data_IF_958734594307
#
_entry.id   IF_958734594307
#
_cell.length_a   1.000
_cell.length_b   1.000
_cell.length_c   1.000
_cell.angle_alpha   90.00
_cell.angle_beta   90.00
_cell.angle_gamma   90.00
#
_symmetry.space_group_name_H-M   'P 1'
#
loop_
_entity.id
_entity.type
_entity.pdbx_description
1 polymer ?
#
# COMPACT_ATOMS: atom_id res chain seq x y z
N UNK A 1 -39.00 59.30 -14.77
CA UNK A 1 -38.19 59.04 -13.61
C UNK A 1 -38.15 57.25 -13.30
N UNK A 2 -37.36 56.50 -13.22
CA UNK A 2 -36.26 56.06 -12.41
C UNK A 2 -37.05 54.70 -11.93
N UNK A 3 -35.80 53.88 -11.70
CA UNK A 3 -34.67 53.37 -12.70
C UNK A 3 -34.79 51.80 -12.11
N UNK A 4 -33.64 51.46 -12.58
CA UNK A 4 -33.05 49.89 -13.17
C UNK A 4 -32.53 49.35 -11.70
N UNK A 5 -33.21 48.07 -11.22
CA UNK A 5 -32.79 47.29 -10.00
C UNK A 5 -32.36 45.83 -10.43
N UNK A 6 -31.17 45.88 -11.06
CA UNK A 6 -30.59 44.63 -11.48
C UNK A 6 -30.22 43.73 -10.40
N UNK A 7 -31.08 42.67 -9.28
CA UNK A 7 -30.08 42.39 -8.40
C UNK A 7 -28.64 40.92 -8.95
N UNK A 8 -27.69 41.69 -8.57
CA UNK A 8 -26.32 40.86 -9.25
C UNK A 8 -26.60 39.50 -8.72
N UNK A 9 -26.40 38.48 -8.92
CA UNK A 9 -26.26 37.03 -8.89
C UNK A 9 -24.32 37.19 -8.53
N UNK A 10 -24.08 37.01 -7.14
CA UNK A 10 -22.77 36.97 -7.29
C UNK A 10 -22.36 35.31 -7.80
N UNK A 11 -22.13 35.45 -8.86
CA UNK A 11 -21.09 34.10 -9.35
C UNK A 11 -20.28 33.54 -7.91
N UNK A 12 -20.57 32.77 -7.48
CA UNK A 12 -19.36 31.96 -6.61
C UNK A 12 -18.47 31.35 -7.90
N UNK A 13 -17.48 32.12 -7.80
CA UNK A 13 -16.48 31.12 -8.60
C UNK A 13 -16.17 29.89 -7.95
N UNK A 14 -16.28 28.48 -8.85
CA UNK A 14 -16.30 27.36 -8.78
C UNK A 14 -14.69 27.05 -7.91
N UNK A 15 -14.45 26.36 -6.92
CA UNK A 15 -13.30 26.47 -5.85
C UNK A 15 -12.31 25.48 -7.04
N UNK A 16 -11.25 26.15 -7.73
CA UNK A 16 -10.53 24.61 -8.72
C UNK A 16 -10.26 23.53 -7.57
N UNK A 17 -10.54 22.53 -8.42
CA UNK A 17 -10.48 20.95 -7.46
C UNK A 17 -8.86 21.44 -7.09
N UNK A 18 -8.47 20.51 -5.78
CA UNK A 18 -6.81 20.58 -5.61
C UNK A 18 -6.17 19.54 -6.80
N UNK A 19 -6.69 19.09 -6.97
CA UNK A 19 -6.19 18.44 -8.25
C UNK A 19 -5.90 19.05 -9.60
N UNK A 20 -5.68 20.42 -10.15
CA UNK A 20 -5.49 20.94 -10.80
C UNK A 20 -3.77 21.58 -10.90
N UNK A 21 -3.24 21.25 -9.75
CA UNK A 21 -1.83 21.73 -10.05
C UNK A 21 -0.89 20.27 -9.86
N UNK A 22 0.53 20.06 -10.39
CA UNK A 22 1.07 18.96 -10.77
C UNK A 22 1.23 18.32 -9.35
N UNK A 23 1.36 17.03 -9.11
CA UNK A 23 1.64 16.12 -7.82
C UNK A 23 2.84 16.54 -7.25
N UNK A 24 2.98 17.23 -6.18
CA UNK A 24 4.21 17.35 -5.59
C UNK A 24 4.11 16.03 -4.86
N UNK A 25 5.27 15.43 -5.79
CA UNK A 25 6.14 14.83 -4.95
C UNK A 25 6.42 14.61 -3.74
N UNK A 26 5.96 14.11 -2.51
CA UNK A 26 6.36 14.02 -1.10
C UNK A 26 7.16 12.82 -0.67
N UNK A 27 8.50 13.14 -1.27
CA UNK A 27 9.77 12.87 -0.61
C UNK A 27 10.33 13.15 0.09
N UNK A 28 11.03 12.51 1.18
CA UNK A 28 11.94 13.12 2.35
C UNK A 28 12.53 12.32 3.02
N UNK A 29 14.03 12.63 3.10
CA UNK A 29 14.80 11.10 3.78
C UNK A 29 15.04 11.07 5.06
N UNK A 30 14.10 11.90 5.81
CA UNK A 30 13.47 11.82 7.42
C UNK A 30 13.42 10.62 7.93
N UNK A 31 12.34 9.90 7.57
CA UNK A 31 11.61 9.02 7.66
C UNK A 31 12.21 7.10 6.71
N UNK A 32 12.96 7.45 6.34
CA UNK A 32 13.54 6.48 5.73
C UNK A 32 13.09 4.72 6.31
N UNK A 33 12.74 3.85 5.46
CA UNK A 33 12.33 2.63 6.38
C UNK A 33 13.66 1.74 7.18
N UNK A 34 13.73 1.10 7.38
CA UNK A 34 14.50 0.27 7.97
C UNK A 34 15.07 -1.15 6.62
N UNK A 35 15.95 -1.41 6.04
CA UNK A 35 15.79 -2.17 4.53
C UNK A 35 16.19 -3.71 5.45
N UNK A 36 17.02 -3.53 6.74
CA UNK A 36 16.85 -5.00 7.61
C UNK A 36 17.72 -5.98 6.11
N UNK A 37 18.95 -5.03 5.58
CA UNK A 37 19.78 -5.91 4.63
C UNK A 37 20.19 -6.90 5.56
N UNK A 38 21.40 -6.83 6.73
CA UNK A 38 21.38 -7.57 7.16
C UNK A 38 21.35 -9.09 7.71
N UNK A 39 19.74 -9.29 7.73
CA UNK A 39 18.78 -10.46 8.13
C UNK A 39 18.48 -11.06 6.17
N UNK A 40 18.62 -10.00 5.24
CA UNK A 40 17.83 -10.70 3.99
C UNK A 40 19.34 -11.62 3.30
N UNK A 41 20.67 -10.78 4.23
CA UNK A 41 21.70 -11.38 3.76
C UNK A 41 22.03 -12.71 4.22
N UNK A 42 21.29 -13.28 5.01
CA UNK A 42 21.67 -14.60 5.79
C UNK A 42 20.58 -15.91 5.42
N UNK A 43 19.93 -15.60 4.17
CA UNK A 43 18.93 -16.00 3.72
C UNK A 43 19.78 -16.53 2.35
N UNK A 44 19.81 -17.38 1.91
CA UNK A 44 20.33 -18.05 0.16
C UNK A 44 19.12 -17.62 -0.69
N UNK A 45 18.79 -16.57 -0.98
CA UNK A 45 17.83 -16.13 -1.65
C UNK A 45 18.86 -15.30 -3.25
N UNK A 46 17.82 -15.64 -4.32
CA UNK A 46 18.37 -15.30 -5.29
C UNK A 46 18.43 -13.30 -5.01
N UNK A 47 18.07 -13.04 -4.93
CA UNK A 47 18.05 -11.76 -4.72
C UNK A 47 17.62 -10.90 -3.78
N UNK A 48 18.17 -9.74 -3.14
CA UNK A 48 17.78 -8.71 -2.24
C UNK A 48 15.65 -8.50 -2.29
N UNK A 49 14.89 -8.08 -1.06
CA UNK A 49 14.12 -7.28 -1.33
C UNK A 49 13.72 -6.09 -2.81
N UNK A 50 14.86 -5.48 -2.29
CA UNK A 50 14.95 -3.96 -3.45
C UNK A 50 15.17 -4.16 -4.86
N UNK A 51 16.32 -5.54 -4.87
CA UNK A 51 16.54 -6.10 -6.59
C UNK A 51 15.00 -6.71 -6.94
N UNK A 52 14.37 -7.35 -5.80
CA UNK A 52 12.74 -7.85 -6.65
C UNK A 52 11.99 -7.02 -6.81
N UNK A 53 12.11 -5.81 -5.92
CA UNK A 53 11.36 -5.26 -6.83
C UNK A 53 11.73 -3.88 -7.67
N UNK A 54 13.20 -3.90 -8.42
CA UNK A 54 13.25 -3.63 -9.22
C UNK A 54 13.48 -4.48 -10.70
N UNK A 55 13.21 -5.80 -10.56
CA UNK A 55 12.68 -6.60 -11.68
C UNK A 55 10.90 -6.41 -12.25
N UNK A 56 10.42 -5.94 -10.68
CA UNK A 56 8.78 -5.94 -11.56
C UNK A 56 9.14 -4.54 -12.67
N UNK A 57 7.85 -4.95 -13.56
CA UNK A 57 7.16 -4.12 -14.39
C UNK A 57 6.84 -2.38 -13.55
N UNK A 58 6.58 -1.78 -13.91
CA UNK A 58 6.35 -0.48 -13.24
C UNK A 58 4.58 0.17 -13.29
N UNK A 59 4.08 -0.71 -13.87
CA UNK A 59 2.60 -1.39 -13.29
C UNK A 59 2.29 -2.28 -12.20
N UNK A 60 3.22 -3.04 -12.28
CA UNK A 60 3.57 -4.14 -11.20
C UNK A 60 3.71 -2.96 -10.00
N UNK A 61 5.08 -2.63 -9.62
CA UNK A 61 5.22 -1.78 -8.56
C UNK A 61 4.30 -0.42 -8.30
N UNK A 62 3.57 -0.12 -9.33
CA UNK A 62 2.31 0.70 -8.84
C UNK A 62 1.06 -0.18 -8.24
N UNK A 63 0.79 -1.24 -8.71
CA UNK A 63 -0.23 -2.08 -8.16
C UNK A 63 -0.16 -2.79 -7.08
N UNK A 64 1.20 -3.06 -6.56
CA UNK A 64 1.85 -3.35 -5.45
C UNK A 64 1.73 -2.33 -4.46
N UNK A 65 2.19 -0.88 -4.70
CA UNK A 65 2.37 -0.11 -3.81
C UNK A 65 1.12 0.83 -3.42
N UNK A 66 0.14 0.80 -4.58
CA UNK A 66 -1.48 1.12 -4.08
C UNK A 66 -2.27 0.37 -3.33
N UNK A 67 -1.87 -1.05 -3.35
CA UNK A 67 -2.37 -2.05 -2.27
C UNK A 67 -2.00 -2.17 -0.81
N UNK A 68 -0.66 -1.86 -0.52
CA UNK A 68 0.32 -1.67 0.73
C UNK A 68 -0.65 -0.12 1.47
N UNK A 69 -0.77 0.88 0.40
CA UNK A 69 -1.51 1.68 1.01
C UNK A 69 -2.63 1.19 1.23
N UNK A 70 -3.54 0.72 0.77
CA UNK A 70 -5.24 0.47 0.46
C UNK A 70 -4.71 -0.35 2.35
N UNK A 71 -4.17 -1.36 2.49
CA UNK A 71 -3.91 -2.31 3.29
C UNK A 71 -3.82 -1.21 4.47
N UNK A 72 -3.08 -0.48 4.70
CA UNK A 72 -2.64 0.28 5.74
C UNK A 72 -3.77 0.88 6.48
N UNK A 73 -4.51 2.13 5.24
CA UNK A 73 -5.36 2.67 5.61
C UNK A 73 -6.50 1.94 6.25
N UNK A 74 -6.92 0.55 5.50
CA UNK A 74 -7.85 -0.30 6.12
C UNK A 74 -7.53 -0.90 7.58
N UNK A 75 -6.26 -1.08 7.55
CA UNK A 75 -5.82 -1.27 9.41
C UNK A 75 -6.15 0.13 10.10
N UNK A 76 -5.65 0.80 9.76
CA UNK A 76 -6.05 2.62 10.14
C UNK A 76 -7.98 3.09 10.34
N UNK A 77 -8.73 2.24 9.50
CA UNK A 77 -9.96 2.79 9.67
C UNK A 77 -10.16 1.76 11.19
N UNK A 78 -9.88 0.30 10.79
CA UNK A 78 -10.54 -0.48 11.52
C UNK A 78 -10.28 -0.36 13.08
N UNK A 79 -8.93 0.37 13.58
CA UNK A 79 -8.81 0.79 14.71
C UNK A 79 -8.14 -0.26 16.04
N UNK A 80 -7.26 -1.11 15.31
CA UNK A 80 -6.93 -2.23 15.92
C UNK A 80 -5.65 -1.66 17.28
N UNK A 81 -5.85 -1.52 18.57
CA UNK A 81 -4.85 -1.01 19.20
C UNK A 81 -4.82 0.34 19.35
N UNK A 82 -5.97 1.22 18.87
CA UNK A 82 -6.38 2.06 19.29
C UNK A 82 -7.46 2.27 20.31
N UNK A 83 -7.30 3.10 21.06
CA UNK A 83 -8.40 3.65 22.17
C UNK A 83 -9.68 4.38 21.48
N UNK A 84 -11.09 3.62 22.22
CA UNK A 84 -12.24 3.42 21.49
C UNK A 84 -12.83 5.38 21.49
N UNK A 85 -12.08 5.90 22.11
CA UNK A 85 -11.85 7.64 21.67
C UNK A 85 -11.59 7.72 20.45
N UNK A 86 -10.47 7.16 19.79
CA UNK A 86 -9.86 7.02 18.77
C UNK A 86 -9.99 6.50 17.51
N UNK A 87 -10.81 5.51 17.68
CA UNK A 87 -11.18 4.73 16.81
C UNK A 87 -12.98 5.15 16.01
N UNK A 88 -12.54 4.62 14.46
CA UNK A 88 -13.72 5.19 13.46
C UNK A 88 -14.91 5.18 14.00
N UNK A 89 -15.69 5.97 14.04
CA UNK A 89 -16.85 5.69 14.76
C UNK A 89 -18.10 4.47 14.38
N UNK A 90 -17.96 4.40 13.10
CA UNK A 90 -19.04 3.34 12.39
C UNK A 90 -18.19 2.22 12.67
N UNK A 91 -19.09 1.20 13.61
CA UNK A 91 -18.43 0.01 13.98
C UNK A 91 -18.44 -0.95 12.43
N UNK A 92 -19.36 -1.02 11.83
CA UNK A 92 -19.87 -1.64 10.41
C UNK A 92 -18.62 -1.28 9.47
N UNK A 93 -18.22 -0.34 9.27
CA UNK A 93 -17.50 0.39 8.52
C UNK A 93 -16.14 0.07 9.01
N UNK A 94 -15.57 -0.09 10.40
CA UNK A 94 -14.36 -0.53 11.06
C UNK A 94 -14.44 -2.03 10.64
N UNK A 95 -15.59 -3.14 10.86
CA UNK A 95 -15.53 -4.78 10.37
C UNK A 95 -15.13 -4.60 8.78
N UNK A 96 -15.69 -3.69 7.78
CA UNK A 96 -15.55 -4.73 6.25
C UNK A 96 -13.99 -3.61 6.37
N UNK A 97 -13.40 -2.61 7.20
CA UNK A 97 -12.56 -2.27 6.71
C UNK A 97 -11.08 -3.34 7.53
N UNK A 98 -11.49 -4.21 8.08
CA UNK A 98 -10.30 -5.74 8.36
C UNK A 98 -10.56 -6.24 7.55
N UNK A 99 -11.70 -6.99 6.60
CA UNK A 99 -11.99 -7.68 6.07
C UNK A 99 -11.30 -6.93 4.48
N UNK A 100 -11.01 -5.92 4.12
CA UNK A 100 -10.54 -4.97 3.11
C UNK A 100 -9.39 -5.50 3.31
N UNK A 101 -8.55 -5.16 4.64
CA UNK A 101 -7.13 -5.81 5.02
C UNK A 101 -6.63 -6.78 4.63
N UNK A 102 -7.98 -7.94 5.44
CA UNK A 102 -7.42 -9.34 4.98
C UNK A 102 -7.21 -9.89 3.53
N UNK A 103 -8.03 -9.47 2.47
CA UNK A 103 -8.34 -9.30 1.28
C UNK A 103 -7.31 -9.03 0.43
N UNK A 104 -6.91 -7.71 0.86
CA UNK A 104 -5.49 -7.53 -0.14
C UNK A 104 -4.42 -8.03 0.17
N UNK A 105 -4.20 -8.49 1.66
CA UNK A 105 -2.95 -9.64 2.51
C UNK A 105 -2.87 -10.59 1.55
N UNK A 106 -4.24 -11.23 1.64
CA UNK A 106 -4.28 -12.71 0.81
C UNK A 106 -4.19 -12.87 -1.03
N UNK A 107 -4.38 -11.30 -1.50
CA UNK A 107 -4.34 -11.53 -2.59
C UNK A 107 -2.61 -10.88 -2.65
N UNK A 108 -2.04 -10.30 -1.90
CA UNK A 108 -0.42 -9.58 -2.09
C UNK A 108 -0.18 -10.91 -2.14
N UNK A 109 0.08 -12.31 -1.26
CA UNK A 109 0.92 -13.56 -1.12
C UNK A 109 0.90 -14.10 -2.30
N UNK A 110 -0.75 -14.14 -3.27
CA UNK A 110 -1.12 -15.15 -4.20
C UNK A 110 -0.15 -14.30 -5.65
N UNK A 111 -0.55 -13.00 -5.47
CA UNK A 111 0.13 -12.13 -6.48
C UNK A 111 1.54 -12.23 -6.38
N UNK A 112 2.51 -11.64 -5.26
CA UNK A 112 3.61 -12.42 -5.55
C UNK A 112 4.56 -13.85 -5.88
N UNK A 113 3.11 -14.71 -5.01
CA UNK A 113 4.10 -16.31 -5.97
C UNK A 113 3.93 -16.12 -7.20
N UNK A 114 2.62 -15.40 -7.84
CA UNK A 114 2.80 -15.50 -9.54
C UNK A 114 4.02 -14.49 -10.28
N UNK A 115 4.51 -13.77 -9.35
CA UNK A 115 5.40 -12.18 -9.87
C UNK A 115 6.98 -12.86 -9.77
N UNK A 116 7.08 -14.13 -8.64
CA UNK A 116 8.47 -14.71 -8.37
C UNK A 116 8.68 -16.03 -8.46
N UNK A 117 8.38 -16.38 -9.37
CA UNK A 117 8.79 -17.94 -9.17
C UNK A 117 10.39 -18.38 -8.72
N UNK A 118 11.11 -17.71 -9.29
CA UNK A 118 12.56 -17.89 -8.51
C UNK A 118 12.82 -18.02 -7.45
N UNK A 119 11.63 -17.19 -6.50
CA UNK A 119 11.74 -17.41 -5.16
C UNK A 119 11.21 -18.75 -4.63
N UNK A 120 9.50 -18.52 -5.05
CA UNK A 120 8.54 -19.05 -3.95
C UNK A 120 8.36 -20.47 -5.28
N UNK A 121 8.62 -20.78 -6.20
CA UNK A 121 8.58 -22.06 -7.09
C UNK A 121 7.63 -21.99 -7.85
N UNK A 122 7.25 -23.13 -8.64
CA UNK A 122 5.92 -23.55 -9.23
C UNK A 122 4.93 -23.41 -7.97
N UNK A 123 3.59 -23.46 -8.27
CA UNK A 123 1.96 -23.30 -7.48
C UNK A 123 2.33 -24.49 -6.89
N UNK A 124 2.36 -24.67 -5.66
CA UNK A 124 2.46 -25.86 -4.52
C UNK A 124 4.14 -26.64 -4.11
N UNK A 125 5.24 -25.94 -4.86
CA UNK A 125 6.42 -26.55 -4.83
C UNK A 125 7.80 -25.97 -3.64
N UNK A 126 7.35 -25.60 -2.63
CA UNK A 126 8.19 -25.03 -1.79
C UNK A 126 7.69 -25.08 -0.21
N UNK A 127 7.78 -24.95 0.98
CA UNK A 127 9.81 -25.05 0.97
C UNK A 127 9.38 -26.27 2.38
N UNK A 128 11.09 -26.23 3.14
CA UNK A 128 10.78 -26.59 4.84
C UNK A 128 11.87 -26.18 5.70
N UNK A 129 12.33 -25.02 5.83
CA UNK A 129 12.70 -23.98 4.33
C UNK A 129 13.65 -24.38 3.36
N UNK A 130 13.23 -24.03 1.96
CA UNK A 130 13.64 -24.31 1.07
C UNK A 130 13.34 -25.83 1.21
N UNK A 131 14.87 -26.10 0.48
CA UNK A 131 15.08 -27.83 1.07
C UNK A 131 15.79 -28.53 2.05
N UNK A 132 16.87 -27.98 2.24
CA UNK A 132 18.00 -28.91 2.98
C UNK A 132 19.15 -27.77 3.85
N UNK A 133 18.55 -28.18 5.24
CA UNK A 133 19.90 -27.33 6.23
C UNK A 133 18.83 -25.58 6.31
N UNK A 134 19.72 -24.73 5.81
CA UNK A 134 19.87 -23.39 5.90
C UNK A 134 21.21 -22.88 5.99
N UNK A 135 21.88 -23.02 5.61
CA UNK A 135 23.89 -23.47 6.05
C UNK A 135 23.34 -24.60 6.20
N UNK A 136 24.05 -25.54 5.05
CA UNK A 136 24.42 -26.71 5.11
C UNK A 136 25.33 -26.87 6.03
N UNK A 137 25.88 -28.18 6.64
CA UNK A 137 27.36 -28.68 7.20
C UNK A 137 28.43 -28.89 6.28
#
# INVERSE_FOLDING_TARGET
>A
MNALGCTAFTTHSPRRPIWADEPVLRDGDAHRLPDHAAFWSRLPLPFSPAEAWHLLSPEAQAEIGAAVIGMHLAQYVHGDGRADADQFHDEGLRAVASNVADDLLNRMDDRLWSLFPDLYGPEGDHPRWALDSGLAA
#
